data_IF_787212879357
#
_entry.id   IF_787212879357
#
_cell.length_a   1.000
_cell.length_b   1.000
_cell.length_c   1.000
_cell.angle_alpha   90.00
_cell.angle_beta   90.00
_cell.angle_gamma   90.00
#
_symmetry.space_group_name_H-M   'P 1'
#
loop_
_entity.id
_entity.type
_entity.pdbx_description
1 polymer ?
#
# COMPACT_ATOMS: atom_id res chain seq x y z
N UNK A 1 1.84 20.62 9.24
CA UNK A 1 1.86 21.76 8.58
C UNK A 1 3.21 21.10 7.01
N UNK A 2 2.70 21.68 5.94
CA UNK A 2 3.44 21.32 4.96
C UNK A 2 5.14 21.41 5.29
N UNK A 3 6.41 20.83 5.08
CA UNK A 3 7.79 20.60 5.47
C UNK A 3 7.90 22.34 4.98
N UNK A 4 7.75 22.57 3.70
CA UNK A 4 8.06 24.03 3.05
C UNK A 4 7.95 25.01 3.71
N UNK A 5 6.53 24.42 4.66
CA UNK A 5 6.16 26.12 5.24
C UNK A 5 6.46 25.98 6.37
N UNK A 6 7.33 24.81 7.53
CA UNK A 6 8.06 24.76 9.03
C UNK A 6 9.62 25.14 8.03
N UNK A 7 9.83 24.75 7.17
CA UNK A 7 11.29 25.50 7.03
C UNK A 7 11.50 26.92 6.16
N UNK A 8 9.59 27.35 6.26
CA UNK A 8 10.16 28.97 5.85
C UNK A 8 10.27 28.80 4.06
N UNK A 9 10.63 27.88 3.71
CA UNK A 9 10.33 28.00 2.19
C UNK A 9 9.08 28.61 1.18
N UNK A 10 9.11 29.38 0.13
CA UNK A 10 8.05 29.84 -0.76
C UNK A 10 6.60 28.85 -0.78
N UNK A 11 5.36 28.88 -0.52
CA UNK A 11 4.52 27.63 -0.82
C UNK A 11 3.39 28.32 -1.56
N UNK A 12 2.58 27.34 -1.98
CA UNK A 12 1.18 27.94 -2.56
C UNK A 12 0.38 26.88 -2.20
N UNK A 13 -1.03 26.78 -2.95
CA UNK A 13 -2.03 26.18 -2.41
C UNK A 13 -1.71 24.51 -1.67
N UNK A 14 -0.56 24.08 -2.40
CA UNK A 14 -0.04 22.50 -2.10
C UNK A 14 0.33 22.11 -0.65
N UNK A 15 0.17 23.33 0.27
CA UNK A 15 0.59 22.95 1.37
C UNK A 15 -1.29 22.82 2.18
N UNK A 16 -1.95 23.00 1.21
CA UNK A 16 -2.99 22.21 1.76
C UNK A 16 -3.89 21.25 1.90
N UNK A 17 -3.25 20.24 0.09
CA UNK A 17 -2.91 19.11 0.35
C UNK A 17 -2.07 18.29 0.78
N UNK A 18 -1.18 18.83 1.58
CA UNK A 18 -0.32 17.71 2.12
C UNK A 18 -1.32 17.87 3.40
N UNK A 19 -1.97 19.26 4.10
CA UNK A 19 -2.58 19.18 4.96
C UNK A 19 -3.62 18.21 4.90
N UNK A 20 -4.32 18.24 4.07
CA UNK A 20 -5.57 16.64 3.65
C UNK A 20 -4.68 15.31 3.76
N UNK A 21 -3.68 14.95 3.50
CA UNK A 21 -2.84 13.94 3.09
C UNK A 21 -2.73 13.75 4.96
N UNK A 22 -1.94 14.60 5.35
CA UNK A 22 -1.78 14.20 7.19
C UNK A 22 -3.32 13.60 7.94
N UNK A 23 -4.64 14.15 7.17
CA UNK A 23 -5.73 13.75 7.20
C UNK A 23 -6.11 12.50 7.03
N UNK A 24 -6.21 11.96 5.99
CA UNK A 24 -6.00 11.09 5.32
C UNK A 24 -5.12 9.79 5.89
N UNK A 25 -3.95 10.32 7.02
CA UNK A 25 -3.22 9.06 7.92
C UNK A 25 -3.98 8.84 8.64
N UNK A 26 -4.39 10.23 9.65
CA UNK A 26 -4.58 10.03 10.71
C UNK A 26 -6.23 9.10 10.63
N UNK A 27 -6.93 9.33 9.92
CA UNK A 27 -7.99 8.40 9.49
C UNK A 27 -7.94 6.62 8.98
N UNK A 28 -6.44 6.75 8.09
CA UNK A 28 -6.31 5.45 8.24
C UNK A 28 -5.77 4.71 9.13
N UNK A 29 -4.87 5.16 10.13
CA UNK A 29 -3.93 4.82 11.52
C UNK A 29 -5.31 4.76 12.28
N UNK A 30 -6.22 5.68 11.84
CA UNK A 30 -6.92 5.81 13.55
C UNK A 30 -6.33 6.34 14.71
N UNK A 31 -5.27 7.69 14.47
CA UNK A 31 -4.59 8.40 15.60
C UNK A 31 -4.50 9.49 15.31
N UNK A 32 -3.72 10.27 16.14
CA UNK A 32 -3.49 11.82 16.11
C UNK A 32 -2.46 11.94 15.36
N UNK A 33 -2.10 13.18 14.82
CA UNK A 33 -1.42 13.91 13.74
C UNK A 33 0.14 13.90 14.87
N UNK A 34 0.04 13.66 15.98
CA UNK A 34 1.35 13.94 16.82
C UNK A 34 2.72 13.14 15.80
N UNK A 35 3.99 13.80 16.15
CA UNK A 35 4.85 13.07 16.00
C UNK A 35 5.17 11.94 16.46
N UNK A 36 4.89 11.54 17.66
CA UNK A 36 4.87 10.38 18.10
C UNK A 36 3.68 8.94 17.36
N UNK A 37 3.18 9.66 16.37
CA UNK A 37 1.87 8.65 16.04
C UNK A 37 2.15 8.62 14.60
N UNK A 38 2.30 9.97 14.16
CA UNK A 38 2.33 9.84 12.86
C UNK A 38 4.06 9.67 12.26
N UNK A 39 5.02 8.77 12.01
CA UNK A 39 6.35 8.67 11.65
C UNK A 39 6.45 10.11 10.26
N UNK A 40 7.58 10.66 11.10
CA UNK A 40 8.14 11.58 9.99
C UNK A 40 9.60 11.48 10.23
N UNK A 41 10.07 11.72 8.96
CA UNK A 41 11.68 12.03 9.00
C UNK A 41 11.85 13.02 9.70
N UNK A 42 13.15 13.12 10.14
CA UNK A 42 13.85 13.88 11.19
C UNK A 42 14.40 14.83 10.98
N UNK A 43 14.57 14.76 9.85
CA UNK A 43 15.34 16.21 8.90
C UNK A 43 14.42 17.11 7.83
N UNK A 44 13.41 16.37 7.17
CA UNK A 44 12.26 16.92 6.27
C UNK A 44 11.13 17.29 7.08
N UNK A 45 10.84 16.42 8.39
CA UNK A 45 9.48 16.58 8.93
C UNK A 45 8.24 16.25 7.70
N UNK A 46 8.81 15.59 6.99
CA UNK A 46 8.03 14.86 5.86
C UNK A 46 7.13 13.45 6.30
N UNK A 47 5.81 13.18 6.44
CA UNK A 47 5.59 12.21 6.46
C UNK A 47 5.98 10.54 6.16
N UNK A 48 6.80 9.61 6.99
CA UNK A 48 7.32 8.80 5.86
C UNK A 48 6.39 7.11 5.92
N UNK A 49 5.39 7.50 4.57
CA UNK A 49 4.14 6.24 4.58
C UNK A 49 4.72 5.15 4.37
N UNK A 50 5.86 4.85 3.52
CA UNK A 50 6.27 3.02 3.70
C UNK A 50 6.98 2.41 5.04
N UNK A 51 7.20 3.88 6.08
CA UNK A 51 7.33 3.57 7.65
C UNK A 51 5.84 3.09 8.28
N UNK A 52 5.06 3.97 8.02
CA UNK A 52 3.18 3.84 8.66
C UNK A 52 3.38 2.50 8.09
N UNK A 53 3.04 2.24 6.80
CA UNK A 53 2.91 0.99 6.14
C UNK A 53 3.24 -0.63 7.07
N UNK A 54 4.37 -0.20 7.55
CA UNK A 54 4.88 -1.28 8.41
C UNK A 54 4.57 -1.51 9.57
N UNK A 55 3.61 -0.60 10.36
CA UNK A 55 2.88 -0.56 11.78
C UNK A 55 2.03 -1.67 11.66
N UNK A 56 2.23 -2.40 13.14
CA UNK A 56 1.55 -3.58 13.08
C UNK A 56 0.23 -3.46 13.34
N UNK A 57 -0.53 -2.43 13.49
CA UNK A 57 -2.09 -1.61 13.57
C UNK A 57 -2.23 -0.91 12.52
N UNK A 58 -1.52 -1.17 11.04
CA UNK A 58 -1.98 -0.98 9.80
C UNK A 58 -3.57 -1.74 9.31
N UNK A 59 -4.46 -0.60 9.29
CA UNK A 59 -5.64 -1.80 8.45
C UNK A 59 -5.20 -2.77 7.14
N UNK A 60 -5.07 -3.78 7.50
CA UNK A 60 -4.75 -4.81 5.89
C UNK A 60 -5.71 -4.81 4.91
N UNK A 61 -6.78 -4.13 4.85
CA UNK A 61 -7.96 -3.70 3.80
C UNK A 61 -8.04 -2.37 3.36
N UNK A 62 -6.76 -1.96 3.91
CA UNK A 62 -7.02 -0.23 3.23
C UNK A 62 -7.02 -0.27 1.62
N UNK A 63 -7.68 0.45 0.94
CA UNK A 63 -7.97 0.32 -0.09
C UNK A 63 -6.66 1.08 -1.28
N UNK A 64 -6.17 0.10 -2.15
CA UNK A 64 -5.02 0.53 -3.18
C UNK A 64 -4.94 2.02 -3.48
N UNK A 65 -6.09 2.26 -3.96
CA UNK A 65 -6.07 3.74 -4.58
C UNK A 65 -6.05 4.98 -3.32
N UNK A 66 -6.27 4.46 -2.34
CA UNK A 66 -6.74 5.69 -1.68
C UNK A 66 -4.92 5.64 -0.44
N UNK A 67 -4.21 4.84 -0.52
CA UNK A 67 -2.93 4.32 -0.20
C UNK A 67 -2.20 5.33 -0.97
N UNK A 68 -2.44 4.97 -2.38
CA UNK A 68 -1.60 6.11 -3.20
C UNK A 68 -2.05 7.36 -3.65
N UNK A 69 -3.32 7.74 -3.46
CA UNK A 69 -3.66 8.86 -3.29
C UNK A 69 -3.14 9.86 -2.22
N UNK A 70 -2.95 9.37 -1.31
CA UNK A 70 -2.42 9.31 0.01
C UNK A 70 -1.24 9.63 0.35
N UNK A 71 -0.31 8.79 -0.34
CA UNK A 71 1.02 9.26 -0.63
C UNK A 71 1.36 10.07 -1.08
N UNK A 72 1.10 10.24 -2.42
CA UNK A 72 0.82 11.40 -3.10
C UNK A 72 0.59 12.67 -2.31
N UNK A 73 -0.56 12.66 -2.32
CA UNK A 73 -0.56 13.92 -1.24
C UNK A 73 0.49 14.49 0.25
N UNK A 74 0.94 13.71 0.69
CA UNK A 74 2.05 13.82 1.98
C UNK A 74 3.88 14.06 0.83
N UNK A 75 3.46 13.71 -0.45
CA UNK A 75 5.03 14.08 -0.35
C UNK A 75 5.97 15.03 -0.12
N UNK A 76 6.91 15.21 -0.16
CA UNK A 76 8.21 15.84 0.32
C UNK A 76 8.14 17.39 -1.03
N UNK A 77 7.93 16.35 -2.21
CA UNK A 77 8.25 17.78 -3.51
C UNK A 77 6.85 18.21 -3.48
N UNK A 78 5.94 19.43 -3.38
CA UNK A 78 5.04 19.81 -3.48
C UNK A 78 4.37 19.35 -5.01
N UNK A 79 5.04 19.10 -5.96
CA UNK A 79 4.86 19.18 -7.50
C UNK A 79 4.10 17.62 -7.50
N UNK A 80 4.41 16.81 -6.99
CA UNK A 80 4.15 15.33 -6.71
C UNK A 80 2.77 15.41 -5.98
N UNK A 81 2.33 16.45 -5.66
CA UNK A 81 1.02 16.81 -4.90
C UNK A 81 -0.09 16.51 -5.91
N UNK A 82 -0.82 15.86 -6.01
CA UNK A 82 -2.12 16.04 -6.73
C UNK A 82 -3.08 17.31 -6.20
N UNK A 83 -3.66 18.16 -7.25
CA UNK A 83 -4.83 18.83 -7.29
C UNK A 83 -5.85 18.40 -6.68
N UNK A 84 -6.89 19.60 -5.35
CA UNK A 84 -8.07 18.91 -5.35
C UNK A 84 -8.99 17.79 -6.22
N UNK A 85 -8.91 18.93 -7.42
CA UNK A 85 -9.95 18.04 -8.11
C UNK A 85 -10.04 16.69 -8.59
N UNK A 86 -8.46 16.51 -8.69
CA UNK A 86 -8.01 14.71 -8.66
C UNK A 86 -8.23 13.80 -7.58
N UNK A 87 -7.91 14.66 -6.26
CA UNK A 87 -8.21 13.98 -4.76
C UNK A 87 -9.79 13.50 -5.17
N UNK A 88 -10.56 14.47 -5.44
CA UNK A 88 -12.14 14.01 -5.42
C UNK A 88 -12.71 12.87 -6.35
N UNK A 89 -11.87 12.80 -7.84
CA UNK A 89 -12.14 11.66 -8.68
C UNK A 89 -11.45 10.59 -7.82
N UNK A 90 -10.54 10.46 -7.23
CA UNK A 90 -9.89 9.26 -6.74
C UNK A 90 -10.53 8.89 -5.57
N UNK A 91 -10.99 9.74 -4.62
CA UNK A 91 -11.97 9.50 -3.61
C UNK A 91 -13.25 8.51 -4.12
N UNK A 92 -13.82 9.05 -5.21
CA UNK A 92 -15.35 8.89 -6.01
C UNK A 92 -14.68 7.13 -6.73
N UNK A 93 -13.36 6.69 -7.18
CA UNK A 93 -12.97 5.91 -7.76
C UNK A 93 -13.20 4.90 -6.68
N UNK A 94 -12.53 5.31 -5.50
CA UNK A 94 -11.92 4.43 -3.76
C UNK A 94 -13.49 4.23 -3.69
N UNK A 95 -14.30 5.19 -3.57
CA UNK A 95 -15.85 4.49 -2.97
C UNK A 95 -16.75 3.49 -4.79
N UNK A 96 -16.28 3.57 -5.40
CA UNK A 96 -16.93 2.98 -6.32
C UNK A 96 -16.31 1.62 -6.20
N UNK A 97 -14.93 1.39 -5.68
CA UNK A 97 -14.16 -0.21 -5.83
C UNK A 97 -14.15 -0.44 -4.54
N UNK A 98 -14.74 0.31 -3.30
CA UNK A 98 -15.47 -0.53 -2.01
C UNK A 98 -16.77 -0.77 -2.40
N UNK A 99 -17.93 -0.05 -3.02
CA UNK A 99 -18.95 -1.04 -3.44
C UNK A 99 -19.41 -1.87 -3.98
N UNK A 100 -18.30 -2.31 -5.21
CA UNK A 100 -18.22 -2.84 -5.65
C UNK A 100 -17.99 -4.28 -5.15
N UNK A 101 -18.08 -4.49 -3.65
CA UNK A 101 -17.78 -5.98 -2.90
C UNK A 101 -15.81 -6.31 -3.37
N UNK A 102 -15.26 -5.54 -3.82
CA UNK A 102 -13.85 -5.87 -4.10
C UNK A 102 -13.03 -5.75 -2.50
N UNK A 103 -12.21 -6.59 -2.38
CA UNK A 103 -11.77 -7.09 -1.05
C UNK A 103 -10.39 -6.52 -1.75
N UNK A 104 -9.55 -5.59 -0.93
CA UNK A 104 -8.06 -5.14 -1.13
C UNK A 104 -7.49 -6.29 -1.05
N UNK A 105 -6.54 -6.15 -2.73
CA UNK A 105 -5.41 -7.12 -2.58
C UNK A 105 -4.34 -7.20 -1.56
N UNK A 106 -4.30 -8.65 -0.85
CA UNK A 106 -3.10 -8.76 -0.10
C UNK A 106 -1.84 -8.30 -0.80
N UNK A 107 -1.19 -7.26 -0.63
CA UNK A 107 0.65 -7.28 -1.00
C UNK A 107 0.95 -8.09 0.27
N UNK A 108 1.49 -9.59 -0.19
CA UNK A 108 2.40 -10.33 0.65
C UNK A 108 3.87 -9.51 0.81
N UNK A 109 4.16 -8.69 1.20
CA UNK A 109 5.19 -8.06 1.51
C UNK A 109 6.87 -9.85 1.48
N UNK A 110 6.96 -10.40 0.99
CA UNK A 110 8.03 -11.61 1.65
C UNK A 110 9.17 -10.82 1.73
N UNK A 111 9.47 -11.28 3.07
CA UNK A 111 10.86 -11.12 3.01
C UNK A 111 11.83 -12.29 2.44
N UNK A 112 13.20 -12.17 2.02
CA UNK A 112 14.04 -12.40 1.67
C UNK A 112 13.55 -12.91 -0.44
N UNK A 113 15.18 -12.64 -0.55
CA UNK A 113 15.48 -13.45 -1.88
C UNK A 113 15.49 -14.74 -2.33
N UNK A 114 14.51 -15.28 -2.84
CA UNK A 114 15.30 -16.47 -3.89
C UNK A 114 14.11 -17.03 -4.62
N UNK A 115 14.17 -16.82 -6.34
CA UNK A 115 13.98 -17.14 -6.84
C UNK A 115 12.08 -17.06 -7.67
N UNK A 116 11.97 -16.93 -8.83
CA UNK A 116 11.05 -16.53 -9.70
C UNK A 116 10.45 -18.19 -9.98
N UNK A 117 9.93 -19.12 -9.35
CA UNK A 117 9.18 -20.05 -10.55
C UNK A 117 8.06 -19.53 -10.95
N UNK A 118 7.61 -19.52 -11.87
CA UNK A 118 6.23 -18.96 -12.77
C UNK A 118 5.67 -20.40 -12.82
N UNK A 119 4.59 -20.84 -11.90
CA UNK A 119 3.32 -21.76 -11.74
C UNK A 119 2.53 -21.24 -12.93
N UNK A 120 2.71 -21.96 -14.16
CA UNK A 120 1.52 -21.65 -15.09
C UNK A 120 0.60 -23.03 -14.96
N UNK A 121 -0.65 -22.62 -15.02
CA UNK A 121 -2.30 -23.70 -14.92
C UNK A 121 -2.13 -24.37 -16.47
N UNK A 122 -1.61 -25.33 -16.60
CA UNK A 122 -2.36 -26.00 -17.62
C UNK A 122 -2.68 -27.75 -17.41
N UNK A 123 -3.74 -28.04 -17.00
CA UNK A 123 -4.75 -28.77 -17.43
C UNK A 123 -4.15 -30.47 -18.15
N UNK A 124 -4.92 -31.54 -17.36
CA UNK A 124 -5.97 -32.54 -18.25
C UNK A 124 -5.04 -33.48 -18.36
N UNK A 125 -5.53 -34.42 -18.10
CA UNK A 125 -6.19 -36.03 -18.45
C UNK A 125 -4.67 -37.10 -18.31
N UNK A 126 -5.56 -38.27 -17.58
CA UNK A 126 -6.23 -39.49 -17.36
C UNK A 126 -5.17 -40.51 -18.72
N UNK A 127 -4.61 -41.74 -18.05
CA UNK A 127 -3.71 -42.44 -18.48
C UNK A 127 -4.17 -43.86 -17.39
N UNK A 128 -4.92 -45.02 -17.40
CA UNK A 128 -5.22 -46.29 -16.98
C UNK A 128 -4.08 -47.51 -16.88
N UNK A 129 -4.18 -48.25 -16.39
CA UNK A 129 -3.09 -49.66 -16.44
C UNK A 129 -2.57 -49.99 -15.72
N UNK A 130 -2.61 -50.79 -14.68
CA UNK A 130 -2.09 -52.20 -14.34
C UNK A 130 -0.70 -52.74 -14.13
N UNK A 131 -0.09 -53.30 -13.66
CA UNK A 131 0.60 -54.45 -13.69
C UNK A 131 0.98 -54.58 -11.79
N UNK A 132 0.63 -56.02 -11.34
CA UNK A 132 0.82 -56.88 -10.17
C UNK A 132 2.30 -57.65 -10.75
N UNK A 133 3.39 -57.61 -9.66
CA UNK A 133 4.22 -59.01 -9.22
C UNK A 133 4.72 -58.96 -8.32
N UNK A 134 4.69 -59.94 -7.71
CA UNK A 134 5.49 -60.30 -6.47
C UNK A 134 7.27 -60.57 -6.80
N UNK A 135 8.17 -60.19 -6.21
CA UNK A 135 9.07 -61.36 -5.74
C UNK A 135 10.03 -60.92 -4.61
N UNK A 136 10.14 -61.78 -3.75
CA UNK A 136 11.24 -62.19 -2.63
C UNK A 136 12.94 -62.23 -3.33
N UNK A 137 13.16 -61.36 -2.14
CA UNK A 137 14.64 -61.65 -1.54
C UNK A 137 15.94 -61.96 -3.30
N UNK A 138 17.26 -61.10 -2.80
CA UNK A 138 18.93 -61.83 -2.40
C UNK A 138 19.63 -61.27 -3.68
N UNK A 139 20.28 -60.21 -2.64
CA UNK A 139 21.89 -60.59 -2.13
C UNK A 139 22.60 -59.15 -1.47
#
# INVERSE_FOLDING_TARGET
>A
MAPEMIVGQPYDNSVDVYSFGTIMCQLILRTNADPDNLIRDAKTFCIEMDELMKLENFPINTPPILLNMTSQCVSLDPRNRPCFDLCVGLLEQCLLYLLSGHQSQQVIVGNSAEDITTVDDNNTERGDSDHQNLDVNKY
#
